data_IF_538158686555
#
_entry.id   IF_538158686555
#
_cell.length_a   1.000
_cell.length_b   1.000
_cell.length_c   1.000
_cell.angle_alpha   90.00
_cell.angle_beta   90.00
_cell.angle_gamma   90.00
#
_symmetry.space_group_name_H-M   'P 1'
#
loop_
_entity.id
_entity.type
_entity.pdbx_description
1 polymer ?
#
# COMPACT_ATOMS: atom_id res chain seq x y z
N UNK A 1 -5.57 -6.67 0.59
CA UNK A 1 -4.48 -6.74 1.02
C UNK A 1 -3.29 -7.31 -0.11
N UNK A 2 -3.56 -8.94 -0.28
CA UNK A 2 -2.68 -9.46 -1.52
C UNK A 2 -2.97 -9.39 -2.59
N UNK A 3 -3.99 -8.54 -3.10
CA UNK A 3 -4.30 -8.32 -4.29
C UNK A 3 -3.49 -6.89 -4.97
N UNK A 4 -3.61 -5.68 -3.80
CA UNK A 4 -3.01 -4.70 -4.11
C UNK A 4 -1.44 -4.35 -3.85
N UNK A 5 -0.76 -5.51 -3.07
CA UNK A 5 0.52 -5.98 -3.10
C UNK A 5 1.34 -6.41 -4.30
N UNK A 6 0.72 -7.34 -4.49
CA UNK A 6 0.60 -8.18 -6.28
C UNK A 6 0.20 -6.90 -7.22
N UNK A 7 -0.15 -6.09 -7.20
CA UNK A 7 -0.30 -4.76 -8.57
C UNK A 7 1.30 -3.92 -8.30
N UNK A 8 1.32 -3.79 -6.73
CA UNK A 8 2.14 -2.91 -6.45
C UNK A 8 3.59 -3.48 -6.71
N UNK A 9 4.06 -4.89 -6.69
CA UNK A 9 4.68 -5.64 -7.43
C UNK A 9 5.15 -5.73 -9.04
N UNK A 10 4.21 -5.05 -9.72
CA UNK A 10 3.91 -4.92 -11.10
C UNK A 10 4.61 -3.53 -11.27
N UNK A 11 4.57 -2.89 -10.73
CA UNK A 11 5.08 -1.42 -11.23
C UNK A 11 6.24 -1.57 -11.61
N UNK A 12 6.71 -1.08 -13.12
CA UNK A 12 7.73 -0.62 -13.90
C UNK A 12 8.95 0.37 -13.30
N UNK A 13 8.44 1.51 -12.91
CA UNK A 13 9.46 2.46 -12.40
C UNK A 13 10.04 2.28 -10.94
N UNK A 14 9.20 1.53 -10.10
CA UNK A 14 9.22 1.48 -8.81
C UNK A 14 9.49 0.10 -7.95
N UNK A 15 10.19 -0.47 -6.90
CA UNK A 15 10.37 -1.30 -6.34
C UNK A 15 10.15 -1.28 -4.73
N UNK A 16 9.69 -2.42 -4.02
CA UNK A 16 8.95 -1.82 -2.47
C UNK A 16 10.45 -2.35 -1.97
N UNK A 17 10.64 -1.40 -0.35
CA UNK A 17 11.63 -2.13 -0.29
C UNK A 17 11.04 -2.48 1.19
N UNK A 18 12.08 -3.23 1.74
CA UNK A 18 12.14 -3.93 3.29
C UNK A 18 11.92 -3.43 4.32
N UNK A 19 11.09 -2.23 4.55
CA UNK A 19 11.25 -1.09 5.50
C UNK A 19 9.06 -1.03 5.61
N UNK A 20 9.62 -0.23 7.14
CA UNK A 20 8.06 -0.32 7.60
C UNK A 20 6.52 -0.06 6.46
N UNK A 21 5.46 -0.56 6.69
CA UNK A 21 4.79 -0.12 5.74
C UNK A 21 3.71 0.94 6.78
N UNK A 22 2.99 1.31 6.82
CA UNK A 22 1.88 2.14 7.54
C UNK A 22 0.37 2.42 7.09
N UNK A 23 -0.27 2.27 8.27
CA UNK A 23 -1.67 2.78 7.67
C UNK A 23 -2.32 3.68 8.17
N UNK A 24 -3.25 4.40 7.58
CA UNK A 24 -4.22 5.34 8.24
C UNK A 24 -5.62 5.00 7.93
N UNK A 25 -6.40 4.82 9.20
CA UNK A 25 -7.63 4.39 8.70
C UNK A 25 -8.69 5.56 9.36
N UNK A 26 -9.08 6.01 7.86
CA UNK A 26 -9.66 7.10 7.50
C UNK A 26 -11.41 7.56 8.55
N UNK A 27 -11.63 6.12 8.73
CA UNK A 27 -12.89 5.86 8.81
C UNK A 27 -12.98 4.55 9.96
N UNK A 28 -13.95 4.86 10.59
CA UNK A 28 -14.99 3.74 11.56
C UNK A 28 -15.90 2.47 10.71
N UNK A 29 -14.99 1.65 9.88
CA UNK A 29 -16.19 0.62 9.26
C UNK A 29 -16.46 -0.35 9.15
N UNK A 30 -16.74 0.24 10.92
CA UNK A 30 -17.83 -1.23 11.86
C UNK A 30 -19.12 -0.12 11.81
N UNK A 31 -19.10 0.89 11.64
CA UNK A 31 -20.26 2.13 11.12
C UNK A 31 -20.70 2.54 10.28
N UNK A 32 -20.08 2.26 9.06
CA UNK A 32 -19.78 2.83 7.65
C UNK A 32 -20.05 1.65 6.73
N UNK A 33 -19.36 0.60 7.04
CA UNK A 33 -19.69 -0.84 6.54
C UNK A 33 -18.60 -1.01 5.60
N UNK A 34 -17.54 0.13 5.34
CA UNK A 34 -16.67 -0.37 4.49
C UNK A 34 -15.59 0.86 5.32
N UNK A 35 -13.83 -0.12 5.24
CA UNK A 35 -12.69 0.66 5.67
C UNK A 35 -12.07 1.75 4.12
N UNK A 36 -11.81 2.96 4.56
CA UNK A 36 -11.19 4.07 4.06
C UNK A 36 -9.89 4.21 4.74
N UNK A 37 -8.78 3.85 4.00
CA UNK A 37 -7.47 3.47 4.03
C UNK A 37 -6.51 4.28 3.40
N UNK A 38 -5.95 5.12 3.92
CA UNK A 38 -4.34 5.63 3.46
C UNK A 38 -2.85 4.34 3.45
N UNK A 39 -2.98 4.10 2.68
CA UNK A 39 -1.36 3.15 2.78
C UNK A 39 -0.36 3.58 2.21
N UNK A 40 0.54 3.99 3.13
CA UNK A 40 2.17 4.51 3.21
C UNK A 40 3.11 3.43 2.92
N UNK A 41 3.55 2.82 1.63
CA UNK A 41 4.11 1.90 1.33
C UNK A 41 6.07 2.18 1.15
N UNK A 42 7.14 1.91 1.69
CA UNK A 42 8.50 2.15 1.10
C UNK A 42 8.70 2.05 -0.60
N UNK A 43 9.51 3.06 -1.33
CA UNK A 43 9.45 2.19 -2.77
C UNK A 43 11.20 3.23 -2.68
N UNK A 44 11.65 2.42 -3.53
CA UNK A 44 12.86 3.13 -4.83
C UNK A 44 12.36 3.07 -6.07
N UNK A 45 13.05 3.87 -6.55
CA UNK A 45 12.85 3.67 -8.47
C UNK A 45 14.54 2.36 -8.67
N UNK A 46 13.61 1.42 -9.69
CA UNK A 46 14.34 0.49 -9.93
C UNK A 46 15.55 1.09 -11.11
N UNK A 47 16.19 0.18 -11.05
CA UNK A 47 17.51 0.94 -11.83
C UNK A 47 17.65 -0.17 -12.76
N UNK A 48 17.62 0.49 -13.95
CA UNK A 48 17.92 -0.61 -15.68
C UNK A 48 19.01 -0.93 -16.13
#
# INVERSE_FOLDING_TARGET
WYQFFNSLLQDSAYEMLPKPCFEVYLNNGAEDGYWDIEMYVAVQPKHH
#
